data_IF_384291191928
#
_entry.id   IF_384291191928
#
_cell.length_a   1.000
_cell.length_b   1.000
_cell.length_c   1.000
_cell.angle_alpha   90.00
_cell.angle_beta   90.00
_cell.angle_gamma   90.00
#
_symmetry.space_group_name_H-M   'P 1'
#
loop_
_entity.id
_entity.type
_entity.pdbx_description
1 polymer ?
#
# COMPACT_ATOMS: atom_id res chain seq x y z
N UNK A 1 -10.15 3.05 17.73
CA UNK A 1 -9.86 4.08 16.82
C UNK A 1 -8.95 3.17 15.75
N UNK A 2 -9.32 2.45 14.79
CA UNK A 2 -8.58 1.50 13.91
C UNK A 2 -7.23 2.20 13.72
N UNK A 3 -5.64 1.90 13.47
CA UNK A 3 -4.82 2.44 13.10
C UNK A 3 -5.16 2.79 11.47
N UNK A 4 -4.78 3.37 11.00
CA UNK A 4 -4.73 3.45 9.39
C UNK A 4 -3.33 3.21 8.85
N UNK A 5 -3.51 1.59 8.23
CA UNK A 5 -2.01 1.47 8.12
C UNK A 5 -1.66 1.86 6.35
N UNK A 6 -0.74 2.68 6.06
CA UNK A 6 0.26 2.29 5.21
C UNK A 6 1.48 1.53 4.53
N UNK A 7 1.05 1.45 3.31
CA UNK A 7 1.71 0.40 3.06
C UNK A 7 2.79 0.83 1.75
N UNK A 8 4.35 0.52 2.05
CA UNK A 8 5.00 1.32 0.65
C UNK A 8 5.75 -0.43 0.24
N UNK A 9 5.80 -0.56 -1.27
CA UNK A 9 5.89 -1.48 -2.42
C UNK A 9 7.23 -1.27 -2.92
N UNK A 10 8.03 0.33 -2.83
CA UNK A 10 9.32 0.18 -3.09
C UNK A 10 10.18 -0.01 -2.06
N UNK A 11 11.59 -0.45 -2.83
CA UNK A 11 12.68 -0.66 -1.80
C UNK A 11 12.36 0.53 -0.81
N UNK A 12 12.86 -0.19 -0.07
CA UNK A 12 12.53 1.02 1.34
C UNK A 12 14.02 2.10 1.77
N UNK A 13 13.06 3.23 0.48
CA UNK A 13 13.88 4.40 0.02
C UNK A 13 12.64 4.88 1.42
N UNK A 14 13.67 5.62 2.38
CA UNK A 14 12.73 6.05 3.53
C UNK A 14 12.54 7.65 3.27
N UNK A 15 11.20 7.16 3.01
CA UNK A 15 10.51 8.22 2.82
C UNK A 15 10.31 9.54 3.96
N UNK A 16 10.74 10.67 3.37
CA UNK A 16 10.90 11.33 5.12
C UNK A 16 9.76 11.61 5.54
N UNK A 17 8.33 11.26 5.11
CA UNK A 17 7.20 12.03 5.68
C UNK A 17 6.45 10.85 6.42
N UNK A 18 6.78 9.06 6.57
CA UNK A 18 6.70 8.24 7.03
C UNK A 18 7.68 7.40 7.80
N UNK A 19 7.37 7.48 9.50
CA UNK A 19 7.99 6.78 10.06
C UNK A 19 7.57 5.12 9.73
N UNK A 20 8.81 4.51 9.06
CA UNK A 20 8.59 3.10 8.58
C UNK A 20 8.01 1.98 9.51
N UNK A 21 8.04 2.85 11.45
CA UNK A 21 7.57 2.00 12.30
C UNK A 21 6.00 1.73 11.92
N UNK A 22 4.77 2.34 11.19
CA UNK A 22 4.25 2.16 11.01
C UNK A 22 3.66 2.11 9.42
N UNK A 23 4.61 1.41 8.51
CA UNK A 23 4.70 0.62 7.13
C UNK A 23 4.70 -0.56 7.35
N UNK A 24 3.91 -0.98 6.18
CA UNK A 24 4.46 -2.91 5.90
C UNK A 24 4.66 -2.86 4.76
N UNK A 25 5.25 -4.15 4.28
CA UNK A 25 5.47 -4.51 2.55
C UNK A 25 4.45 -5.68 2.20
N UNK A 26 5.00 -5.47 1.16
CA UNK A 26 3.76 -6.34 0.33
C UNK A 26 4.14 -7.97 1.48
N UNK A 27 5.32 -8.25 1.58
CA UNK A 27 5.42 -9.37 2.46
C UNK A 27 4.46 -9.66 3.66
N UNK A 28 4.65 -8.92 4.47
CA UNK A 28 3.92 -8.65 5.51
C UNK A 28 2.16 -8.43 5.00
N UNK A 29 1.98 -7.52 4.10
CA UNK A 29 0.41 -7.67 3.53
C UNK A 29 0.06 -8.83 3.43
N UNK A 30 0.80 -9.93 3.23
CA UNK A 30 0.05 -11.60 2.60
C UNK A 30 -0.44 -11.82 3.86
N UNK A 31 0.30 -12.16 4.87
CA UNK A 31 0.28 -12.49 6.23
C UNK A 31 -0.53 -11.67 6.90
N UNK A 32 -1.30 -11.07 6.91
CA UNK A 32 -2.49 -9.74 7.68
C UNK A 32 -3.68 -10.69 7.86
N UNK A 33 -3.94 -11.56 8.99
CA UNK A 33 -5.10 -12.18 9.35
C UNK A 33 -6.41 -11.23 9.14
N UNK A 34 -6.53 -10.59 9.14
CA UNK A 34 -7.71 -9.40 8.35
C UNK A 34 -7.79 -8.00 7.84
N UNK A 35 -8.88 -8.30 6.89
CA UNK A 35 -8.82 -7.21 5.89
C UNK A 35 -8.58 -5.77 6.14
N UNK A 36 -8.08 -4.86 5.68
CA UNK A 36 -7.75 -3.21 6.56
C UNK A 36 -8.67 -2.62 5.91
N UNK A 37 -9.86 -2.00 6.90
CA UNK A 37 -11.10 -1.16 6.29
C UNK A 37 -10.73 -0.24 5.44
N UNK A 38 -9.34 0.45 5.51
CA UNK A 38 -9.11 1.75 4.83
C UNK A 38 -7.42 1.45 4.71
N UNK A 39 -6.85 1.28 3.54
CA UNK A 39 -5.33 1.13 3.34
C UNK A 39 -4.63 2.46 2.25
N UNK A 40 -3.53 2.68 2.47
CA UNK A 40 -2.78 3.85 1.48
C UNK A 40 -1.37 2.51 0.96
N UNK A 41 -1.72 2.76 -0.60
CA UNK A 41 -0.87 1.81 -1.12
C UNK A 41 -0.05 2.96 -1.53
N UNK A 42 1.69 2.84 -1.30
CA UNK A 42 2.89 3.69 -1.56
C UNK A 42 3.46 2.63 -3.26
N UNK A 43 3.12 2.86 -4.17
CA UNK A 43 4.25 2.73 -5.05
C UNK A 43 3.10 2.56 -6.45
N UNK A 44 4.09 2.95 -7.48
CA UNK A 44 3.23 2.79 -8.75
C UNK A 44 3.64 1.71 -10.06
N UNK A 45 4.71 0.86 -9.28
CA UNK A 45 4.30 -0.90 -10.01
C UNK A 45 3.37 -1.96 -9.73
N UNK A 46 3.48 -2.77 -10.35
CA UNK A 46 1.99 -4.56 -10.87
C UNK A 46 1.83 -4.66 -9.40
N UNK A 47 2.86 -4.68 -8.25
CA UNK A 47 2.61 -5.29 -7.36
C UNK A 47 1.38 -4.34 -6.38
N UNK A 48 2.20 -3.16 -6.34
CA UNK A 48 0.90 -2.15 -5.84
C UNK A 48 -0.43 -2.02 -6.42
N UNK A 49 -0.81 -2.14 -7.84
CA UNK A 49 -1.80 -1.87 -8.32
C UNK A 49 -2.54 -3.45 -8.11
N UNK A 50 -1.93 -4.54 -8.25
CA UNK A 50 -2.74 -5.87 -8.05
C UNK A 50 -3.08 -5.59 -6.63
N UNK A 51 -2.40 -5.66 -5.86
CA UNK A 51 -3.02 -5.27 -4.20
C UNK A 51 -3.88 -4.07 -3.87
N UNK A 52 -4.22 -3.22 -4.93
CA UNK A 52 -5.27 -2.05 -4.85
C UNK A 52 -6.65 -2.81 -5.17
N UNK A 53 -6.63 -3.51 -6.46
CA UNK A 53 -7.59 -3.77 -7.15
C UNK A 53 -7.64 -4.81 -6.21
N UNK A 54 -7.45 -5.87 -5.30
CA UNK A 54 -7.73 -7.48 -4.56
C UNK A 54 -8.68 -6.26 -3.58
N UNK A 55 -8.00 -5.74 -2.62
CA UNK A 55 -8.45 -4.71 -1.95
C UNK A 55 -9.25 -4.38 -1.98
N UNK A 56 -9.29 -3.39 -3.27
CA UNK A 56 -10.74 -2.70 -2.94
C UNK A 56 -12.21 -3.94 -3.58
N UNK A 57 -11.65 -4.61 -4.03
CA UNK A 57 -12.60 -6.05 -4.73
C UNK A 57 -13.06 -6.51 -3.15
N UNK A 58 -12.47 -6.29 -1.93
CA UNK A 58 -13.57 -7.15 -1.15
C UNK A 58 -13.42 -6.34 -0.22
N UNK A 59 -13.84 -5.16 -0.35
CA UNK A 59 -14.28 -3.84 -0.04
C UNK A 59 -13.63 -3.13 1.05
N UNK A 60 -12.13 -3.58 1.13
CA UNK A 60 -11.42 -2.65 1.39
C UNK A 60 -11.89 -0.88 0.43
N UNK A 61 -11.82 0.24 1.76
CA UNK A 61 -11.01 1.84 1.13
C UNK A 61 -9.84 1.64 0.81
N UNK A 62 -9.12 2.04 -0.61
CA UNK A 62 -7.99 2.05 -1.10
C UNK A 62 -7.26 3.41 -1.32
N UNK A 63 -6.72 3.80 -1.23
CA UNK A 63 -6.00 4.79 -1.92
C UNK A 63 -4.38 4.58 -2.57
N UNK A 64 -4.31 4.46 -3.61
CA UNK A 64 -3.56 4.26 -4.43
C UNK A 64 -2.61 5.82 -4.63
N UNK A 65 -0.80 6.08 -3.79
CA UNK A 65 0.04 6.88 -4.37
C UNK A 65 1.25 6.73 -4.99
N UNK A 66 1.28 7.42 -6.18
CA UNK A 66 2.76 6.97 -7.10
C UNK A 66 2.97 8.50 -7.07
N UNK A 67 4.35 8.57 -7.77
CA UNK A 67 5.12 9.80 -7.97
C UNK A 67 4.53 10.21 -9.43
N UNK A 68 4.49 9.26 -10.48
CA UNK A 68 4.09 9.71 -11.95
C UNK A 68 2.91 9.73 -12.19
N UNK A 69 2.74 10.05 -13.67
CA UNK A 69 1.26 10.96 -14.10
C UNK A 69 0.43 9.71 -14.10
N UNK A 70 1.11 8.36 -14.52
CA UNK A 70 -0.02 7.28 -14.46
C UNK A 70 0.87 5.95 -14.43
N UNK A 71 0.07 4.66 -13.61
CA UNK A 71 0.49 3.79 -12.81
C UNK A 71 1.27 3.32 -13.63
N UNK A 72 1.79 1.90 -13.54
CA UNK A 72 2.32 0.84 -14.34
C UNK A 72 3.39 1.80 -15.44
N UNK A 73 4.38 2.52 -15.29
CA UNK A 73 5.06 3.19 -15.82
C UNK A 73 6.51 3.10 -15.77
N UNK A 74 7.34 2.00 -16.44
CA UNK A 74 8.96 1.70 -16.03
C UNK A 74 9.74 3.22 -16.34
#
# INVERSE_FOLDING_TARGET
>A
MLPNYAFSFETPTQLPILTLELAITSDEALSLDELPKHVVILGGGYIAVEFASIWRGMGATVDLCFRKELPLRL
#
